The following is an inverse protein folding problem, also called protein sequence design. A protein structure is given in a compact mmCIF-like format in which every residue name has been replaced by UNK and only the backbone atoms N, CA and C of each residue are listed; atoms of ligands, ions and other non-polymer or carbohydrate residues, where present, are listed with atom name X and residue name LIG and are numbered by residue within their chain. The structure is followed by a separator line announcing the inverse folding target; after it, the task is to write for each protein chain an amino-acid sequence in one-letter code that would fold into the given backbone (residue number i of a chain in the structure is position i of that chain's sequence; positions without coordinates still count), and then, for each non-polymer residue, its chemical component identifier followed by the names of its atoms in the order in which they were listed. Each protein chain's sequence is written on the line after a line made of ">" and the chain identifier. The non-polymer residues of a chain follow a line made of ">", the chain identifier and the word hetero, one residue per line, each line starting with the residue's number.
data_IF_526217187044
#
_entry.id   IF_526217187044
#
_cell.length_a   1.000
_cell.length_b   1.000
_cell.length_c   1.000
_cell.angle_alpha   90.00
_cell.angle_beta   90.00
_cell.angle_gamma   90.00
#
_symmetry.space_group_name_H-M   'P 1'
#
loop_
_entity.id
_entity.type
_entity.pdbx_description
1 polymer ?
#
# COMPACT_ATOMS: atom_id res chain seq x y z
N UNK A 1 15.47 6.23 34.84
CA UNK A 1 14.09 6.99 35.21
C UNK A 1 13.30 6.23 35.75
N UNK A 2 13.11 7.20 37.32
CA UNK A 2 12.25 6.60 37.99
C UNK A 2 10.47 6.71 37.49
N UNK A 3 10.02 5.34 38.14
CA UNK A 3 8.54 5.20 37.26
C UNK A 3 7.35 6.17 37.94
N UNK A 4 8.11 7.52 38.45
CA UNK A 4 6.80 8.67 38.54
C UNK A 4 5.89 8.80 37.73
N UNK A 5 4.83 9.17 38.05
CA UNK A 5 3.15 9.60 37.06
C UNK A 5 4.09 10.53 35.96
N UNK A 6 5.04 11.56 36.22
CA UNK A 6 5.36 12.71 35.73
C UNK A 6 6.20 12.07 34.55
N UNK A 7 6.76 11.15 34.43
CA UNK A 7 7.98 10.63 33.62
C UNK A 7 7.09 9.72 32.72
N UNK A 8 5.94 8.67 33.11
CA UNK A 8 5.14 8.01 32.47
C UNK A 8 4.54 8.76 31.73
N UNK A 9 3.89 10.29 32.07
CA UNK A 9 3.17 11.09 30.97
C UNK A 9 3.90 11.75 29.70
N UNK A 10 5.21 12.23 30.39
CA UNK A 10 6.36 12.84 29.14
C UNK A 10 6.86 11.32 28.35
N UNK A 11 6.61 10.06 28.73
CA UNK A 11 6.88 9.20 27.93
C UNK A 11 5.41 8.90 26.51
N UNK A 12 4.44 9.12 27.62
CA UNK A 12 3.28 9.04 26.16
C UNK A 12 3.16 10.10 25.72
N UNK A 13 3.65 11.18 25.77
CA UNK A 13 3.72 12.15 24.68
C UNK A 13 5.02 11.81 23.76
N UNK A 14 5.63 11.25 23.68
CA UNK A 14 6.86 10.69 22.80
C UNK A 14 6.27 9.43 21.70
N UNK A 15 5.25 9.10 22.12
CA UNK A 15 4.26 8.08 21.65
C UNK A 15 5.38 6.78 20.95
N UNK A 16 6.28 6.35 22.52
CA UNK A 16 6.62 5.28 22.23
C UNK A 16 5.85 3.58 22.05
N UNK A 17 6.61 3.06 21.10
CA UNK A 17 6.29 1.72 20.86
C UNK A 17 6.07 0.41 21.88
N UNK A 18 6.39 1.12 22.93
CA UNK A 18 6.54 -0.08 24.13
C UNK A 18 7.06 0.98 24.77
N UNK A 19 6.25 0.36 26.89
CA UNK A 19 7.50 0.91 27.51
C UNK A 19 7.49 -0.40 28.52
N UNK A 20 9.28 0.04 29.08
CA UNK A 20 9.56 -0.96 29.78
C UNK A 20 9.85 -0.31 31.53
N UNK A 21 9.57 -0.86 32.18
CA UNK A 21 10.13 -0.12 33.71
C UNK A 21 11.47 -0.90 34.14
N UNK A 22 11.86 0.50 34.87
CA UNK A 22 13.70 0.11 34.95
C UNK A 22 13.40 -1.52 35.65
N UNK A 23 12.79 -2.08 36.32
CA UNK A 23 13.11 -3.07 36.66
C UNK A 23 12.86 -4.24 36.45
N UNK A 24 12.56 -4.49 34.92
CA UNK A 24 12.22 -5.28 34.06
C UNK A 24 13.12 -6.18 33.72
N UNK A 25 13.04 -7.68 33.61
CA UNK A 25 13.67 -8.59 33.71
C UNK A 25 14.40 -9.22 32.25
N UNK A 26 15.35 -9.98 32.03
CA UNK A 26 15.74 -9.83 30.89
C UNK A 26 14.68 -10.90 29.97
N UNK A 27 13.39 -11.87 30.93
CA UNK A 27 12.43 -11.85 29.87
C UNK A 27 11.40 -10.88 29.20
N UNK A 28 10.92 -10.27 30.36
CA UNK A 28 10.45 -8.96 30.35
C UNK A 28 11.20 -8.08 28.59
N UNK A 29 12.39 -8.37 28.81
CA UNK A 29 12.56 -6.97 27.04
C UNK A 29 12.92 -7.77 26.45
N UNK A 30 13.09 -9.47 26.17
CA UNK A 30 13.41 -10.19 24.94
C UNK A 30 11.58 -10.39 24.94
N UNK A 31 10.52 -10.31 25.61
CA UNK A 31 9.07 -10.32 24.83
C UNK A 31 8.59 -9.21 24.39
N UNK A 32 8.88 -7.88 24.59
CA UNK A 32 8.58 -7.05 24.19
C UNK A 32 9.53 -6.79 22.78
N UNK A 33 10.30 -6.98 22.70
CA UNK A 33 11.12 -6.95 21.34
C UNK A 33 11.18 -8.06 20.51
N UNK A 34 10.18 -8.86 20.67
CA UNK A 34 10.08 -9.74 19.87
C UNK A 34 8.51 -9.48 19.67
N UNK A 35 7.38 -8.55 20.14
CA UNK A 35 6.17 -7.93 19.84
C UNK A 35 6.68 -6.84 19.04
N UNK A 36 7.33 -6.30 19.32
CA UNK A 36 7.95 -4.76 18.09
C UNK A 36 8.46 -5.42 16.86
N UNK A 37 9.06 -6.86 17.17
CA UNK A 37 10.28 -6.90 15.61
C UNK A 37 8.47 -7.50 14.73
N UNK A 38 7.75 -7.97 15.31
CA UNK A 38 6.75 -9.03 14.73
C UNK A 38 5.36 -8.07 14.04
N UNK A 39 5.15 -6.81 15.25
CA UNK A 39 4.69 -5.89 14.66
C UNK A 39 5.12 -4.91 13.61
N UNK A 40 6.86 -4.79 13.64
CA UNK A 40 7.49 -4.37 12.52
C UNK A 40 7.73 -4.83 11.58
N UNK A 41 7.80 -6.72 11.28
CA UNK A 41 6.85 -7.23 10.31
C UNK A 41 5.68 -6.77 9.88
N UNK A 42 4.88 -7.01 10.67
CA UNK A 42 3.38 -6.77 10.03
C UNK A 42 3.25 -5.70 9.07
N UNK A 43 3.74 -4.55 9.90
CA UNK A 43 3.89 -3.17 9.19
C UNK A 43 4.51 -3.27 7.79
N UNK A 44 5.69 -3.80 7.67
CA UNK A 44 6.36 -3.57 6.84
C UNK A 44 5.56 -4.69 4.96
N UNK A 45 4.95 -5.87 5.68
CA UNK A 45 4.37 -6.52 4.57
C UNK A 45 3.06 -5.56 4.51
N UNK A 46 2.60 -4.69 4.75
CA UNK A 46 1.39 -4.09 4.36
C UNK A 46 2.18 -2.62 3.83
N UNK A 47 2.97 -2.49 3.61
CA UNK A 47 3.92 -1.49 2.87
C UNK A 47 4.10 -1.92 1.62
N UNK A 48 4.56 -3.52 1.48
CA UNK A 48 5.03 -4.11 0.16
C UNK A 48 4.67 -4.60 -0.49
N UNK A 49 4.37 -4.77 -1.73
CA UNK A 49 3.87 -6.41 -2.64
C UNK A 49 5.27 -6.80 -3.12
N UNK A 50 5.44 -7.92 -2.59
CA UNK A 50 6.16 -8.96 -3.01
C UNK A 50 5.69 -9.93 -4.66
N UNK A 51 6.90 -10.04 -5.08
CA UNK A 51 6.13 -10.74 -6.18
C UNK A 51 7.43 -11.59 -6.84
N UNK A 52 7.24 -12.66 -7.74
CA UNK A 52 8.22 -13.21 -8.58
C UNK A 52 8.33 -12.83 -9.81
N UNK A 53 9.63 -12.29 -10.43
CA UNK A 53 10.00 -11.60 -11.82
C UNK A 53 11.37 -12.18 -12.30
N UNK A 54 11.10 -12.86 -13.68
CA UNK A 54 13.02 -13.44 -13.62
C UNK A 54 13.04 -14.25 -13.39
N UNK A 55 12.51 -15.14 -12.46
CA UNK A 55 12.97 -16.26 -11.66
C UNK A 55 14.05 -15.49 -9.86
N UNK A 56 13.89 -14.18 -10.05
CA UNK A 56 14.12 -13.11 -9.18
C UNK A 56 12.98 -12.95 -8.29
N UNK A 57 13.02 -13.32 -6.69
CA UNK A 57 12.06 -12.45 -5.68
C UNK A 57 12.27 -10.38 -5.65
N UNK A 58 11.26 -10.20 -6.38
CA UNK A 58 10.73 -8.76 -5.78
C UNK A 58 10.18 -7.90 -4.87
N UNK A 59 10.62 -6.68 -3.90
CA UNK A 59 9.67 -6.33 -3.19
C UNK A 59 9.00 -4.68 -4.09
N UNK A 60 8.61 -4.48 -3.47
CA UNK A 60 8.43 -3.05 -4.09
C UNK A 60 7.24 -2.01 -2.93
N UNK A 61 7.89 -0.67 -3.09
CA UNK A 61 6.49 -0.47 -1.96
C UNK A 61 5.47 -0.01 -2.42
N UNK A 62 4.45 -0.37 -1.78
CA UNK A 62 2.95 0.10 -2.52
C UNK A 62 3.11 1.65 -2.79
N UNK A 63 3.87 2.42 -2.41
CA UNK A 63 3.74 4.09 -2.62
C UNK A 63 4.58 4.24 -3.75
N UNK A 64 5.31 3.23 -4.35
CA UNK A 64 6.04 3.58 -5.46
C UNK A 64 5.36 2.53 -7.04
N UNK A 65 3.98 1.72 -6.80
CA UNK A 65 3.29 1.66 -7.63
C UNK A 65 2.29 2.34 -8.08
N UNK A 66 2.46 2.76 -9.46
CA UNK A 66 1.54 3.17 -9.99
C UNK A 66 0.16 2.67 -10.41
N UNK A 67 -0.13 1.86 -11.37
CA UNK A 67 -0.90 0.96 -11.05
C UNK A 67 -0.24 -0.89 -11.81
N UNK A 68 -1.43 -1.63 -11.98
CA UNK A 68 -1.20 -3.31 -12.76
C UNK A 68 -1.95 -2.80 -14.03
N UNK A 69 -1.57 -3.73 -14.91
CA UNK A 69 -1.99 -4.01 -16.28
C UNK A 69 -2.12 -4.96 -16.43
N UNK A 70 -2.85 -5.92 -17.37
CA UNK A 70 -3.17 -7.04 -17.54
C UNK A 70 -2.41 -7.30 -18.89
N UNK A 71 -1.67 -8.47 -18.99
CA UNK A 71 -1.55 -8.77 -20.59
C UNK A 71 -1.24 -9.49 -21.16
N UNK A 72 -1.88 -10.34 -21.81
CA UNK A 72 -1.32 -11.89 -22.06
C UNK A 72 -1.58 -12.80 -21.32
N UNK A 73 -2.61 -13.04 -20.16
CA UNK A 73 -2.48 -13.63 -18.61
C UNK A 73 -1.30 -13.80 -17.66
N UNK A 74 -0.37 -12.46 -17.94
CA UNK A 74 0.14 -11.74 -16.89
C UNK A 74 -0.10 -11.02 -16.33
N UNK A 75 0.58 -10.51 -15.59
CA UNK A 75 0.54 -9.09 -15.03
C UNK A 75 1.70 -7.88 -14.87
N UNK A 76 1.70 -6.76 -15.41
CA UNK A 76 2.64 -6.11 -15.69
C UNK A 76 2.47 -4.59 -14.36
N UNK A 77 2.99 -4.57 -13.61
CA UNK A 77 3.56 -3.81 -12.66
C UNK A 77 4.45 -2.48 -13.06
N UNK A 78 3.59 -1.14 -13.21
CA UNK A 78 4.29 0.12 -13.09
C UNK A 78 4.80 0.65 -11.97
N UNK A 79 6.67 0.95 -12.05
CA UNK A 79 6.96 1.64 -10.79
C UNK A 79 7.30 3.06 -10.88
N UNK A 80 6.93 3.69 -10.49
CA UNK A 80 7.31 5.33 -10.23
C UNK A 80 8.19 5.68 -9.85
N UNK A 81 9.38 5.14 -8.96
CA UNK A 81 10.60 5.09 -8.24
C UNK A 81 11.12 5.01 -9.47
N UNK A 82 11.70 4.05 -10.56
CA UNK A 82 12.50 3.73 -11.27
C UNK A 82 12.28 3.76 -12.88
N UNK A 83 11.24 4.14 -12.79
CA UNK A 83 9.84 3.53 -14.39
C UNK A 83 10.29 3.00 -15.05
N UNK A 84 10.26 1.47 -14.44
CA UNK A 84 10.38 0.26 -14.81
C UNK A 84 9.04 -0.57 -14.80
N UNK A 85 8.72 -1.52 -15.79
CA UNK A 85 7.70 -2.26 -15.62
C UNK A 85 8.17 -3.78 -15.71
N UNK A 86 7.37 -4.39 -14.22
CA UNK A 86 7.49 -5.83 -14.41
C UNK A 86 6.95 -6.56 -14.57
N UNK A 87 6.89 -7.70 -15.08
CA UNK A 87 6.12 -8.80 -15.69
C UNK A 87 5.94 -10.05 -15.30
N UNK A 88 4.97 -10.95 -14.20
CA UNK A 88 5.00 -11.72 -13.42
C UNK A 88 3.86 -12.40 -13.91
N UNK A 89 3.24 -13.47 -13.84
CA UNK A 89 2.32 -14.27 -13.76
C UNK A 89 1.11 -14.26 -12.44
N UNK A 90 0.08 -13.91 -12.64
CA UNK A 90 -1.04 -13.52 -12.00
C UNK A 90 -2.25 -13.16 -13.09
N UNK A 91 -3.33 -12.97 -11.93
CA UNK A 91 -4.69 -12.39 -12.53
C UNK A 91 -5.11 -11.18 -11.63
N UNK A 92 -5.44 -10.11 -12.17
CA UNK A 92 -5.90 -8.85 -11.89
C UNK A 92 -6.85 -8.65 -10.14
N UNK A 93 -7.59 -10.06 -11.11
CA UNK A 93 -8.92 -9.85 -9.70
C UNK A 93 -8.35 -10.94 -8.57
N UNK A 94 -6.95 -11.52 -8.27
CA UNK A 94 -6.73 -12.46 -7.79
C UNK A 94 -5.81 -11.44 -6.59
N UNK A 95 -5.27 -10.03 -7.47
CA UNK A 95 -4.40 -9.21 -7.18
C UNK A 95 -5.54 -8.19 -6.15
N UNK A 96 -6.64 -7.90 -6.92
CA UNK A 96 -7.22 -6.78 -6.37
C UNK A 96 -7.78 -7.38 -4.76
N UNK A 97 -8.06 -8.69 -4.89
CA UNK A 97 -8.33 -9.10 -3.15
C UNK A 97 -7.05 -9.06 -2.05
N UNK A 98 -6.05 -9.36 -2.52
CA UNK A 98 -5.10 -8.84 -2.02
C UNK A 98 -4.17 -7.18 -1.35
N UNK A 99 -4.46 -6.70 -2.08
CA UNK A 99 -3.97 -5.42 -2.30
C UNK A 99 -4.61 -4.43 -1.32
N UNK A 100 -3.67 -3.26 -0.75
CA UNK A 100 -4.37 -2.34 0.12
C UNK A 100 -5.49 -1.67 -0.87
N UNK A 101 -7.05 -1.18 0.01
CA UNK A 101 -7.85 -0.37 -0.49
C UNK A 101 -7.73 0.74 -0.96
N UNK A 102 -6.76 1.21 -1.18
CA UNK A 102 -6.24 2.41 -2.31
C UNK A 102 -5.88 2.03 -3.35
N UNK A 103 -6.16 0.84 -3.68
CA UNK A 103 -5.85 0.29 -5.12
C UNK A 103 -7.30 0.22 -5.59
N UNK A 104 -7.56 0.44 -7.01
CA UNK A 104 -8.89 0.81 -7.90
C UNK A 104 -8.76 -0.11 -8.87
N UNK A 105 -10.08 -1.06 -8.72
CA UNK A 105 -10.09 -2.21 -9.97
C UNK A 105 -10.99 -0.86 -10.52
N UNK A 106 -10.67 -0.09 -11.80
CA UNK A 106 -11.40 0.64 -12.66
C UNK A 106 -11.62 -0.24 -13.93
N UNK A 107 -10.65 -0.94 -14.67
CA UNK A 107 -11.02 -1.72 -16.07
C UNK A 107 -11.14 -3.31 -15.73
N UNK A 108 -11.40 -4.15 -16.92
CA UNK A 108 -10.50 -5.21 -16.72
C UNK A 108 -9.22 -5.40 -16.77
N UNK A 109 -8.75 -4.77 -17.33
CA UNK A 109 -7.08 -4.50 -17.93
C UNK A 109 -6.35 -3.95 -17.09
N UNK A 110 -6.97 -3.28 -15.95
CA UNK A 110 -6.24 -1.69 -15.07
C UNK A 110 -6.63 -2.10 -13.91
N UNK A 111 -5.86 -2.28 -12.68
CA UNK A 111 -6.09 -1.93 -11.18
C UNK A 111 -4.93 -0.25 -10.63
N UNK A 112 -5.83 0.38 -10.14
CA UNK A 112 -4.77 1.83 -10.45
C UNK A 112 -4.98 1.73 -9.09
N UNK A 113 -3.33 2.46 -8.91
CA UNK A 113 -3.36 3.54 -7.09
C UNK A 113 -3.96 4.13 -7.36
N UNK A 114 -4.89 4.55 -6.62
CA UNK A 114 -5.73 6.01 -6.31
C UNK A 114 -4.79 7.31 -5.68
N UNK A 115 -3.89 7.17 -4.90
CA UNK A 115 -2.85 7.92 -4.55
C UNK A 115 -1.52 8.38 -5.92
N UNK A 116 -1.87 7.89 -7.21
CA UNK A 116 -0.94 8.34 -8.11
C UNK A 116 -2.06 8.93 -9.14
N UNK A 117 -3.74 9.35 -9.12
CA UNK A 117 -4.31 9.83 -9.60
C UNK A 117 -4.33 11.31 -9.77
N UNK A 118 -3.87 12.43 -10.66
CA UNK A 118 -3.99 13.46 -10.67
C UNK A 118 -5.39 13.97 -10.95
N UNK A 119 -6.05 13.74 -11.69
CA UNK A 119 -7.71 13.88 -11.79
C UNK A 119 -8.44 13.09 -12.51
N UNK A 120 -9.72 13.00 -12.38
CA UNK A 120 -11.00 12.08 -12.86
C UNK A 120 -11.29 12.99 -14.30
N UNK A 121 -11.19 12.40 -15.46
CA UNK A 121 -11.49 12.77 -16.85
C UNK A 121 -13.10 12.25 -17.22
N UNK A 122 -14.18 13.04 -16.66
CA UNK A 122 -15.35 12.94 -16.69
C UNK A 122 -15.89 12.81 -17.96
N UNK A 123 -15.64 13.38 -19.27
CA UNK A 123 -16.10 12.65 -20.54
C UNK A 123 -15.70 11.92 -21.15
N UNK A 124 -14.27 11.43 -20.60
CA UNK A 124 -13.48 10.74 -21.85
C UNK A 124 -13.31 9.59 -20.63
N UNK A 125 -13.90 9.39 -19.57
CA UNK A 125 -14.28 8.23 -18.59
C UNK A 125 -12.77 7.54 -18.25
N UNK A 126 -11.91 8.68 -18.10
CA UNK A 126 -10.04 8.13 -17.78
C UNK A 126 -10.14 8.81 -16.24
N UNK A 127 -9.21 7.88 -15.61
CA UNK A 127 -7.90 8.70 -14.31
C UNK A 127 -6.52 9.11 -14.80
N UNK A 128 -6.76 10.31 -14.99
CA UNK A 128 -5.12 11.23 -15.53
C UNK A 128 -4.22 10.57 -14.45
N UNK A 129 -2.89 10.20 -14.48
CA UNK A 129 -2.02 10.16 -12.90
C UNK A 129 -0.94 11.36 -13.04
N UNK A 130 -0.69 11.55 -11.87
CA UNK A 130 0.51 12.44 -11.89
C UNK A 130 1.85 12.19 -12.88
N UNK A 131 1.85 11.44 -13.45
CA UNK A 131 2.94 10.86 -15.01
C UNK A 131 2.69 10.85 -16.10
N UNK A 132 1.30 11.67 -16.37
CA UNK A 132 0.43 12.26 -17.58
C UNK A 132 -0.20 10.62 -18.19
N UNK A 133 -0.11 9.69 -18.02
CA UNK A 133 -0.10 8.34 -18.34
C UNK A 133 -2.06 8.49 -18.16
N UNK A 134 -2.65 7.84 -18.70
CA UNK A 134 -4.14 8.14 -19.16
C UNK A 134 -4.84 6.25 -18.44
N UNK A 135 -5.29 6.06 -17.44
CA UNK A 135 -5.90 5.10 -16.93
C UNK A 135 -7.81 4.46 -17.61
N UNK A 136 -7.90 3.56 -18.97
CA UNK A 136 -9.42 3.99 -19.15
C UNK A 136 -10.20 3.37 -17.89
N UNK A 137 -11.28 3.63 -18.03
CA UNK A 137 -12.47 3.08 -16.42
C UNK A 137 -13.43 2.54 -17.70
N UNK A 138 -14.19 1.36 -17.27
CA UNK A 138 -14.87 0.88 -18.18
C UNK A 138 -16.16 1.65 -17.87
N UNK A 139 -17.48 1.16 -19.16
CA UNK A 139 -18.47 1.73 -18.92
C UNK A 139 -19.29 1.29 -17.54
N UNK A 140 -18.70 -0.31 -17.00
CA UNK A 140 -19.65 -1.12 -16.52
C UNK A 140 -19.26 -0.43 -15.20
N UNK A 141 -17.51 0.02 -14.97
CA UNK A 141 -17.33 0.53 -13.60
C UNK A 141 -16.99 1.46 -12.96
N UNK A 142 -17.53 2.86 -14.39
CA UNK A 142 -17.69 3.93 -14.41
C UNK A 142 -17.81 4.46 -12.28
N UNK A 143 -19.20 4.14 -12.84
CA UNK A 143 -19.84 4.75 -11.25
C UNK A 143 -19.11 4.66 -10.16
N UNK A 144 -18.86 3.07 -10.13
CA UNK A 144 -18.56 2.51 -8.50
C UNK A 144 -17.32 3.18 -8.50
N UNK A 145 -16.08 3.22 -9.64
CA UNK A 145 -14.74 3.93 -9.38
C UNK A 145 -14.58 5.51 -9.47
N UNK A 146 -15.99 6.50 -9.18
CA UNK A 146 -16.00 7.53 -9.23
C UNK A 146 -16.37 7.84 -7.97
N UNK A 147 -17.28 7.23 -7.22
CA UNK A 147 -17.37 7.35 -6.31
C UNK A 147 -16.70 6.27 -5.00
N UNK A 148 -16.05 5.58 -5.05
CA UNK A 148 -14.59 4.93 -4.91
C UNK A 148 -13.50 6.20 -4.49
N UNK A 149 -13.50 6.66 -5.86
CA UNK A 149 -12.00 7.71 -5.66
C UNK A 149 -12.68 9.16 -4.90
N UNK A 150 -14.14 9.50 -4.96
CA UNK A 150 -14.77 10.52 -4.52
C UNK A 150 -14.64 10.44 -2.79
N UNK A 151 -14.90 9.31 -2.05
CA UNK A 151 -14.84 8.67 -0.94
C UNK A 151 -13.22 8.90 -0.41
N UNK A 152 -12.13 8.32 -1.47
CA UNK A 152 -11.19 8.10 -1.17
C UNK A 152 -10.39 9.77 -0.89
N UNK A 153 -10.83 10.54 -1.83
CA UNK A 153 -10.19 12.04 -1.39
C UNK A 153 -11.08 12.66 -0.45
N UNK A 154 -12.09 12.45 0.17
CA UNK A 154 -12.81 12.92 1.49
C UNK A 154 -11.92 12.22 2.59
N UNK A 155 -11.07 11.24 2.56
CA UNK A 155 -10.53 11.01 3.57
C UNK A 155 -9.62 10.79 4.05
N UNK A 156 -8.82 11.84 2.52
CA UNK A 156 -7.41 12.34 2.96
C UNK A 156 -7.56 13.44 3.86
#
# INVERSE_FOLDING_TARGET
>A
MDGSPENLYKAMLLQPSAYLPDSADGHAVRTTLSRLERYHQMLQRDLFFSFKCEGEHQRIPYADISYFESSAKKVMLHSVRDGKRYCFAAKLDDLAQGLPSCFLRCHQSYLVNMHMIRSLDTPNHVFRLHSNEEILISRRSYQEAKERYQRFLEEQ
#
